data_IF_923501377537
#
_entry.id   IF_923501377537
#
_cell.length_a   1.000
_cell.length_b   1.000
_cell.length_c   1.000
_cell.angle_alpha   90.00
_cell.angle_beta   90.00
_cell.angle_gamma   90.00
#
_symmetry.space_group_name_H-M   'P 1'
#
loop_
_entity.id
_entity.type
_entity.pdbx_description
1 polymer ?
#
# COMPACT_ATOMS: atom_id res chain seq x y z
N UNK A 1 19.94 7.13 4.99
CA UNK A 1 20.13 8.70 5.01
C UNK A 1 18.24 9.40 4.41
N UNK A 2 18.05 9.88 4.82
CA UNK A 2 16.28 10.44 4.30
C UNK A 2 16.21 11.65 3.46
N UNK A 3 16.20 11.28 2.20
CA UNK A 3 15.73 12.35 0.76
C UNK A 3 14.55 12.65 1.32
N UNK A 4 14.45 14.28 0.75
CA UNK A 4 13.36 14.97 0.78
C UNK A 4 12.93 15.37 -0.59
N UNK A 5 11.94 15.23 -1.32
CA UNK A 5 11.25 15.06 -2.49
C UNK A 5 10.26 16.30 -2.47
N UNK A 6 10.73 17.49 -2.06
CA UNK A 6 9.90 18.54 -2.03
C UNK A 6 9.22 19.46 -3.53
N UNK A 7 10.42 19.00 -4.49
CA UNK A 7 10.37 19.78 -5.81
C UNK A 7 9.94 19.53 -6.82
N UNK A 8 10.21 19.95 -8.38
CA UNK A 8 9.58 18.97 -9.22
C UNK A 8 10.14 18.04 -9.97
N UNK A 9 9.67 17.35 -10.41
CA UNK A 9 10.07 15.55 -10.59
C UNK A 9 10.94 15.72 -12.03
N UNK A 10 12.71 15.97 -11.72
CA UNK A 10 12.89 15.67 -13.10
C UNK A 10 12.58 14.84 -13.79
N UNK A 11 12.34 15.47 -15.47
CA UNK A 11 12.30 15.25 -16.41
C UNK A 11 13.05 13.74 -17.20
N UNK A 12 14.23 13.53 -16.84
CA UNK A 12 15.14 12.62 -16.68
C UNK A 12 14.71 11.14 -16.42
N UNK A 13 14.20 11.30 -15.03
CA UNK A 13 13.88 10.01 -14.44
C UNK A 13 12.25 9.76 -15.25
N UNK A 14 11.32 10.27 -15.96
CA UNK A 14 10.38 10.20 -17.03
C UNK A 14 11.12 9.40 -17.95
N UNK A 15 12.09 8.77 -18.58
CA UNK A 15 12.47 8.15 -19.64
C UNK A 15 12.86 6.75 -18.49
N UNK A 16 12.76 6.86 -17.46
CA UNK A 16 13.15 5.50 -16.81
C UNK A 16 12.13 4.91 -16.52
N UNK A 17 11.41 5.77 -15.40
CA UNK A 17 10.17 5.79 -14.92
C UNK A 17 8.81 5.46 -15.62
N UNK A 18 8.37 6.05 -16.98
CA UNK A 18 7.46 6.48 -17.27
C UNK A 18 6.76 5.46 -17.87
N UNK A 19 7.41 3.68 -17.89
CA UNK A 19 6.32 3.11 -17.63
C UNK A 19 5.43 3.15 -17.01
N UNK A 20 5.85 3.11 -15.57
CA UNK A 20 4.46 3.15 -14.44
C UNK A 20 3.92 3.86 -14.39
N UNK A 21 4.47 5.03 -14.99
CA UNK A 21 3.08 6.52 -14.55
C UNK A 21 1.78 6.20 -15.46
N UNK A 22 2.02 5.46 -16.51
CA UNK A 22 0.52 4.53 -17.32
C UNK A 22 -0.15 3.94 -16.38
N UNK A 23 -0.11 3.87 -14.98
CA UNK A 23 -0.36 3.20 -14.17
C UNK A 23 -2.26 3.39 -14.42
N UNK A 24 -2.61 4.83 -14.52
CA UNK A 24 -3.64 5.83 -14.29
C UNK A 24 -3.81 6.31 -15.68
N UNK A 25 -5.15 6.98 -16.03
CA UNK A 25 -4.97 7.64 -17.57
C UNK A 25 -5.19 9.18 -17.96
N UNK A 26 -4.58 9.54 -16.71
CA UNK A 26 -3.91 10.93 -16.11
C UNK A 26 -3.64 11.45 -15.89
N UNK A 27 -2.42 12.52 -16.02
CA UNK A 27 -0.72 13.27 -15.22
C UNK A 27 -1.08 13.03 -14.18
N UNK A 28 0.17 12.52 -13.45
CA UNK A 28 0.05 12.93 -11.87
C UNK A 28 1.15 13.89 -11.75
N UNK A 29 0.93 14.07 -10.42
CA UNK A 29 1.47 15.42 -9.48
C UNK A 29 2.96 14.66 -9.75
N UNK A 30 3.59 15.82 -9.23
CA UNK A 30 5.57 15.29 -8.87
C UNK A 30 5.53 14.44 -7.69
N UNK A 31 4.43 14.73 -6.42
CA UNK A 31 5.03 14.05 -5.24
C UNK A 31 4.40 12.40 -5.67
N UNK A 32 3.14 12.28 -6.52
CA UNK A 32 3.04 10.64 -7.21
C UNK A 32 4.13 10.04 -7.86
N UNK A 33 4.63 10.75 -8.74
CA UNK A 33 5.99 10.28 -9.49
C UNK A 33 6.86 9.78 -8.73
N UNK A 34 7.40 11.17 -7.63
CA UNK A 34 8.34 10.97 -6.59
C UNK A 34 8.41 8.95 -5.86
N UNK A 35 6.60 9.22 -5.62
CA UNK A 35 6.44 8.07 -4.28
C UNK A 35 6.74 6.67 -5.23
N UNK A 36 6.21 6.64 -6.67
CA UNK A 36 6.09 5.90 -7.43
C UNK A 36 7.33 5.19 -7.79
N UNK A 37 8.62 5.80 -7.93
CA UNK A 37 9.90 6.19 -7.84
C UNK A 37 10.12 5.19 -6.85
N UNK A 38 10.25 5.65 -5.87
CA UNK A 38 10.67 5.11 -4.36
C UNK A 38 10.14 3.68 -4.49
N UNK A 39 8.87 3.80 -4.53
CA UNK A 39 8.72 2.01 -4.42
C UNK A 39 9.36 1.19 -5.68
N UNK A 40 9.48 1.86 -6.80
CA UNK A 40 9.71 0.72 -7.66
C UNK A 40 11.16 0.34 -7.42
N UNK A 41 11.78 1.64 -6.90
CA UNK A 41 13.58 1.46 -6.43
C UNK A 41 13.77 0.37 -4.89
N UNK A 42 12.23 0.24 -4.80
CA UNK A 42 12.52 -0.77 -3.22
C UNK A 42 12.96 -0.11 -1.80
N UNK A 43 12.33 1.32 -1.91
CA UNK A 43 12.50 2.31 -0.64
C UNK A 43 11.60 2.26 0.17
N UNK A 44 12.06 3.05 1.15
CA UNK A 44 10.45 3.41 2.18
C UNK A 44 10.23 4.80 1.63
N UNK A 45 8.68 5.25 1.82
CA UNK A 45 8.07 6.30 1.31
C UNK A 45 7.30 6.74 2.20
N UNK A 46 7.19 7.95 2.37
CA UNK A 46 6.74 8.44 3.27
C UNK A 46 5.79 9.85 2.50
N UNK A 47 4.66 9.64 2.31
CA UNK A 47 3.81 10.76 1.97
C UNK A 47 2.88 11.64 2.52
N UNK A 48 3.83 12.83 2.63
CA UNK A 48 2.98 14.20 3.26
C UNK A 48 2.21 15.19 2.25
N UNK A 49 0.96 14.89 2.26
CA UNK A 49 0.36 15.99 1.29
C UNK A 49 -1.28 16.06 2.23
N UNK A 50 -1.73 17.85 1.80
CA UNK A 50 -3.53 17.70 2.09
C UNK A 50 -4.21 16.49 1.64
N UNK A 51 -5.29 16.61 2.35
CA UNK A 51 -6.32 15.99 2.04
C UNK A 51 -6.71 16.30 0.34
N UNK A 52 -7.66 15.41 0.01
CA UNK A 52 -7.55 15.72 -1.60
C UNK A 52 -6.90 15.57 -3.04
N UNK A 53 -5.44 15.66 -2.17
CA UNK A 53 -4.02 15.80 -3.46
C UNK A 53 -4.04 14.72 -3.52
N UNK A 54 -4.98 13.19 -4.07
CA UNK A 54 -4.77 11.84 -4.08
C UNK A 54 -3.19 10.98 -3.58
N UNK A 55 -3.47 10.90 -2.31
CA UNK A 55 -2.10 10.57 -1.30
C UNK A 55 -2.65 9.09 -1.76
N UNK A 56 -3.85 8.55 -2.15
CA UNK A 56 -4.18 7.28 -1.89
C UNK A 56 -3.35 6.36 -3.41
N UNK A 57 -3.33 7.36 -4.26
CA UNK A 57 -2.83 6.82 -5.48
C UNK A 57 -1.18 6.19 -5.42
N UNK A 58 -0.06 6.41 -4.71
CA UNK A 58 1.22 5.96 -4.73
C UNK A 58 0.66 4.22 -3.50
N UNK A 59 0.09 3.88 -2.64
CA UNK A 59 -0.62 2.66 -2.25
C UNK A 59 -1.13 2.07 -2.68
N UNK A 60 -1.92 2.55 -4.06
CA UNK A 60 -2.75 1.84 -5.14
C UNK A 60 -1.70 0.86 -5.94
N UNK A 61 -1.21 1.95 -6.62
CA UNK A 61 -0.38 1.71 -7.32
C UNK A 61 1.05 0.62 -6.71
N UNK A 62 1.40 0.55 -5.36
CA UNK A 62 2.26 -0.34 -4.60
C UNK A 62 1.63 -1.51 -4.43
N UNK A 63 0.42 -1.67 -4.72
CA UNK A 63 -0.65 -3.09 -3.93
C UNK A 63 -0.43 -3.66 -5.60
N UNK A 64 -0.30 -3.14 -6.55
CA UNK A 64 -0.32 -3.81 -8.39
C UNK A 64 0.85 -3.98 -8.44
N UNK A 65 1.82 -2.90 -8.21
CA UNK A 65 3.36 -2.88 -8.62
C UNK A 65 3.94 -4.89 -7.68
N UNK A 66 3.22 -4.65 -6.14
CA UNK A 66 4.30 -5.80 -5.60
C UNK A 66 3.29 -7.41 -5.89
N UNK A 67 1.76 -6.92 -6.02
CA UNK A 67 0.85 -8.31 -6.22
C UNK A 67 1.56 -8.69 -8.17
N UNK A 68 1.92 -7.65 -8.72
CA UNK A 68 2.69 -8.28 -9.78
C UNK A 68 3.56 -8.95 -10.05
N UNK A 69 4.52 -8.64 -8.74
CA UNK A 69 6.03 -9.42 -8.40
C UNK A 69 5.87 -10.91 -7.47
N UNK A 70 4.33 -11.27 -7.39
CA UNK A 70 4.02 -12.29 -6.47
C UNK A 70 4.23 -11.55 -5.17
N UNK A 71 4.25 -11.03 -4.82
CA UNK A 71 4.20 -10.43 -3.36
C UNK A 71 3.14 -10.14 -2.83
N UNK A 72 2.85 -10.35 -1.69
CA UNK A 72 1.56 -10.07 -0.47
C UNK A 72 1.74 -8.55 -0.23
N UNK A 73 0.39 -8.10 0.08
CA UNK A 73 0.71 -6.26 0.51
C UNK A 73 -0.83 -6.27 1.82
N UNK A 74 0.01 -5.65 2.62
CA UNK A 74 -0.61 -5.38 3.95
C UNK A 74 -0.97 -3.36 3.38
N UNK A 75 -2.48 -3.58 3.26
CA UNK A 75 -3.05 -1.76 3.66
C UNK A 75 -3.60 -1.57 5.16
N UNK A 76 -3.33 -0.38 5.25
CA UNK A 76 -3.88 -0.39 6.76
C UNK A 76 -4.52 1.05 6.80
N UNK A 77 -4.97 1.43 7.60
CA UNK A 77 -6.25 2.47 7.94
C UNK A 77 -6.30 2.39 9.45
N UNK A 78 -6.79 3.66 10.26
CA UNK A 78 -7.27 4.13 11.45
C UNK A 78 -8.00 3.62 12.36
N UNK A 79 -8.58 3.14 11.03
CA UNK A 79 -10.52 3.19 11.56
C UNK A 79 -11.38 2.23 10.84
N UNK A 80 -11.90 0.47 11.44
CA UNK A 80 -12.83 0.12 11.18
C UNK A 80 -13.56 0.35 9.42
N UNK A 81 -14.29 1.96 9.62
CA UNK A 81 -15.19 2.18 8.69
C UNK A 81 -14.60 2.32 7.23
N UNK A 82 -12.99 3.26 7.34
CA UNK A 82 -12.19 2.83 6.20
C UNK A 82 -11.58 1.79 5.65
N UNK A 83 -11.80 0.82 6.65
CA UNK A 83 -10.99 -0.43 6.09
C UNK A 83 -12.38 -0.99 5.52
N UNK A 84 -13.35 -0.93 6.05
CA UNK A 84 -14.14 -1.44 5.13
C UNK A 84 -14.79 -1.17 4.01
N UNK A 85 -14.53 0.74 3.84
CA UNK A 85 -14.70 0.99 2.66
C UNK A 85 -13.67 0.74 1.72
N UNK A 86 -12.46 0.81 1.87
CA UNK A 86 -11.00 0.18 0.59
C UNK A 86 -11.30 -1.02 0.33
N UNK A 87 -11.91 -1.76 1.29
CA UNK A 87 -12.24 -3.56 0.77
C UNK A 87 -13.13 -3.70 0.05
N UNK A 88 -13.99 -3.18 0.01
CA UNK A 88 -15.37 -3.06 -1.30
C UNK A 88 -14.53 -2.38 -2.36
N UNK A 89 -14.20 -1.31 -2.40
CA UNK A 89 -13.45 -0.34 -3.09
C UNK A 89 -12.65 -1.24 -4.03
N UNK A 90 -11.94 -1.94 -3.57
CA UNK A 90 -10.04 -2.59 -4.10
C UNK A 90 -11.26 -4.10 -4.61
N UNK A 91 -12.00 -4.51 -4.07
CA UNK A 91 -12.80 -5.68 -4.80
C UNK A 91 -12.92 -5.74 -5.78
N UNK A 92 -14.18 -4.21 -5.99
CA UNK A 92 -14.68 -4.21 -7.27
C UNK A 92 -13.81 -3.54 -8.31
N UNK A 93 -12.41 -2.78 -8.09
CA UNK A 93 -11.51 -1.91 -8.46
C UNK A 93 -10.56 -3.04 -9.30
N UNK A 94 -10.31 -3.76 -8.81
CA UNK A 94 -9.21 -4.93 -9.04
C UNK A 94 -9.71 -6.22 -8.98
N UNK A 95 -10.74 -6.80 -9.84
CA UNK A 95 -11.73 -8.63 -9.31
C UNK A 95 -10.44 -9.42 -9.76
N UNK A 96 -8.77 -9.38 -10.04
CA UNK A 96 -8.16 -10.06 -10.76
C UNK A 96 -7.49 -10.09 -9.21
N UNK A 97 -7.47 -9.30 -8.36
CA UNK A 97 -6.80 -9.30 -6.93
C UNK A 97 -7.30 -10.31 -5.93
N UNK A 98 -7.07 -11.30 -4.83
CA UNK A 98 -7.61 -11.65 -3.96
C UNK A 98 -7.33 -10.23 -2.60
N UNK A 99 -8.33 -10.00 -2.29
CA UNK A 99 -8.64 -9.01 -0.91
C UNK A 99 -9.09 -9.83 -0.01
N UNK A 100 -8.58 -9.73 0.98
CA UNK A 100 -8.43 -9.65 2.70
C UNK A 100 -9.26 -8.73 3.33
N UNK A 101 -10.04 -8.44 4.85
CA UNK A 101 -10.46 -7.56 5.57
C UNK A 101 -9.68 -8.30 6.63
N UNK A 102 -9.20 -7.66 7.72
CA UNK A 102 -9.34 -8.28 8.96
C UNK A 102 -9.29 -7.07 10.39
N UNK A 103 -10.42 -6.89 10.15
CA UNK A 103 -10.49 -5.95 11.89
C UNK A 103 -10.83 -6.47 13.25
N UNK A 104 -11.12 -5.75 14.55
CA UNK A 104 -11.42 -6.74 15.62
C UNK A 104 -12.62 -7.47 15.76
N UNK A 105 -13.71 -7.36 14.51
CA UNK A 105 -14.86 -8.13 14.59
C UNK A 105 -14.79 -9.22 13.03
N UNK A 106 -14.06 -8.96 12.13
CA UNK A 106 -14.35 -9.24 10.97
C UNK A 106 -12.94 -10.11 10.28
N UNK A 107 -13.24 -11.25 10.04
CA UNK A 107 -12.16 -11.95 9.76
C UNK A 107 -12.21 -12.29 8.59
N UNK A 108 -12.44 -12.11 6.97
CA UNK A 108 -12.74 -12.13 5.62
C UNK A 108 -11.55 -12.57 4.46
N UNK A 109 -11.23 -13.68 3.93
CA UNK A 109 -10.12 -14.00 3.52
C UNK A 109 -8.81 -14.08 3.62
N UNK A 110 -8.28 -14.37 5.10
CA UNK A 110 -7.35 -14.27 5.75
C UNK A 110 -6.09 -14.25 4.91
N UNK A 111 -5.73 -15.32 3.57
CA UNK A 111 -4.93 -15.95 2.92
C UNK A 111 -4.91 -14.86 1.71
N UNK A 112 -5.55 -13.78 1.37
CA UNK A 112 -5.30 -12.86 -0.14
C UNK A 112 -4.14 -12.67 0.16
N UNK A 113 -3.86 -11.71 -1.42
CA UNK A 113 -2.95 -11.44 -1.60
C UNK A 113 -3.17 -9.56 -1.58
N UNK A 114 -3.64 -9.17 -1.55
CA UNK A 114 -4.08 -7.96 -0.56
C UNK A 114 -4.76 -8.42 1.21
N UNK A 115 -4.08 -7.76 1.61
CA UNK A 115 -4.64 -7.88 3.17
C UNK A 115 -5.28 -6.15 3.77
N UNK A 116 -6.30 -6.21 3.95
CA UNK A 116 -6.82 -5.03 4.48
C UNK A 116 -6.95 -4.89 5.97
N UNK A 117 -6.03 -3.98 6.97
CA UNK A 117 -6.52 -4.00 8.52
C UNK A 117 -6.75 -2.71 8.82
N UNK A 118 -7.07 -2.93 10.19
CA UNK A 118 -6.60 -1.66 11.09
C UNK A 118 -5.42 -1.60 11.30
N UNK A 119 -5.27 -0.41 11.91
CA UNK A 119 -3.36 -0.48 12.28
C UNK A 119 -3.30 -0.66 13.58
N UNK A 120 -4.59 -1.48 14.50
CA UNK A 120 -4.43 -1.70 15.84
C UNK A 120 -4.43 -3.00 15.73
N UNK A 121 -4.89 -4.02 14.43
CA UNK A 121 -4.50 -5.50 13.95
C UNK A 121 -3.27 -5.40 13.54
N UNK A 122 -2.40 -4.62 12.87
CA UNK A 122 -1.36 -4.63 12.60
C UNK A 122 -0.77 -4.89 13.51
N UNK A 123 -0.37 -4.03 14.50
CA UNK A 123 0.41 -3.59 15.83
C UNK A 123 0.21 -4.95 16.78
N UNK A 124 -1.05 -5.65 17.20
CA UNK A 124 -0.92 -6.52 17.34
C UNK A 124 -0.07 -8.04 16.85
N UNK A 125 -0.57 -8.04 15.69
CA UNK A 125 0.24 -9.10 15.16
C UNK A 125 1.98 -8.74 15.14
N UNK A 126 2.20 -8.11 15.35
CA UNK A 126 4.11 -7.65 14.87
C UNK A 126 4.45 -7.91 16.44
N UNK A 127 3.38 -7.61 17.75
CA UNK A 127 3.44 -8.34 19.12
C UNK A 127 3.88 -9.51 19.30
N UNK A 128 2.78 -10.43 18.83
CA UNK A 128 2.91 -11.68 18.55
C UNK A 128 4.08 -12.56 17.73
N UNK A 129 4.69 -11.87 16.71
CA UNK A 129 5.74 -11.92 16.11
C UNK A 129 6.93 -12.17 17.29
N UNK A 130 7.29 -10.99 17.55
CA UNK A 130 7.83 -10.38 18.64
C UNK A 130 7.92 -11.57 19.72
N UNK A 131 6.82 -12.01 20.33
CA UNK A 131 6.60 -12.68 21.43
C UNK A 131 7.30 -14.61 21.30
N UNK A 132 7.58 -14.76 19.71
CA UNK A 132 7.67 -16.12 19.01
C UNK A 132 6.33 -17.00 19.13
N UNK A 133 5.46 -16.45 18.69
CA UNK A 133 4.14 -16.92 18.61
C UNK A 133 3.57 -16.63 17.32
N UNK A 134 4.49 -17.79 16.41
CA UNK A 134 4.54 -18.25 15.05
C UNK A 134 2.97 -18.34 14.61
N UNK A 135 2.00 -17.21 14.22
CA UNK A 135 0.93 -17.14 13.53
C UNK A 135 1.12 -17.85 12.18
N UNK A 136 1.17 -18.79 11.54
CA UNK A 136 1.98 -19.85 10.41
C UNK A 136 1.08 -19.07 9.08
N UNK A 137 0.11 -18.19 9.41
CA UNK A 137 -0.82 -17.93 8.48
C UNK A 137 0.32 -16.15 7.96
N UNK A 138 1.04 -15.57 8.91
CA UNK A 138 1.39 -14.74 8.60
C UNK A 138 2.85 -14.74 8.37
N UNK A 139 3.72 -14.46 7.46
CA UNK A 139 5.13 -14.95 7.03
C UNK A 139 5.63 -13.17 6.04
N UNK A 140 5.93 -11.95 7.28
CA UNK A 140 5.86 -10.47 7.22
C UNK A 140 6.93 -10.13 6.08
N UNK A 141 8.37 -11.75 5.80
CA UNK A 141 8.67 -11.63 5.01
C UNK A 141 8.61 -10.98 3.46
N UNK A 142 7.32 -11.60 3.17
CA UNK A 142 6.09 -11.07 2.25
C UNK A 142 5.69 -9.98 1.80
N UNK A 143 5.48 -9.47 3.25
CA UNK A 143 4.54 -8.34 2.84
C UNK A 143 4.94 -6.91 2.86
N UNK A 144 4.58 -5.85 2.50
CA UNK A 144 4.56 -4.58 2.29
C UNK A 144 3.88 -4.05 2.60
N UNK A 145 3.98 -2.99 3.67
CA UNK A 145 2.76 -2.03 4.49
C UNK A 145 2.32 -0.80 3.62
N UNK A 146 1.35 -0.50 3.25
CA UNK A 146 1.24 0.94 3.35
C UNK A 146 -0.17 1.19 4.30
N UNK A 147 0.37 2.50 4.78
CA UNK A 147 -0.45 3.56 5.67
C UNK A 147 -1.11 4.61 5.21
N UNK A 148 -2.48 4.89 5.04
CA UNK A 148 -2.98 5.93 4.48
C UNK A 148 -3.37 6.63 5.86
N UNK A 149 -3.17 7.51 6.29
CA UNK A 149 -4.15 8.72 7.08
C UNK A 149 -5.38 9.24 6.22
N UNK A 150 -6.31 9.74 6.89
CA UNK A 150 -7.17 10.65 6.25
C UNK A 150 -6.49 11.65 5.93
#
# INVERSE_FOLDING_TARGET
MVRICSNNYPTEYEAEYGEHFGFVPYQLHDFQKWSIKGIVDGQHVLVCCPTGSGKTLPGEFALNYFHSKGKKTIYTSPIKALSNEKFYNFTKKYPHIRVGLITGDIKTNPDADVLIMTTEILLNKLYQLKSGKTDNQFNFGKFIVASISP
#
